data_IF_118840658804
#
_entry.id   IF_118840658804
#
_cell.length_a   1.000
_cell.length_b   1.000
_cell.length_c   1.000
_cell.angle_alpha   90.00
_cell.angle_beta   90.00
_cell.angle_gamma   90.00
#
_symmetry.space_group_name_H-M   'P 1'
#
loop_
_entity.id
_entity.type
_entity.pdbx_description
1 polymer ?
#
# COMPACT_ATOMS: atom_id res chain seq x y z
N UNK A 1 -46.77 48.51 -6.42
CA UNK A 1 -45.80 47.45 -5.91
C UNK A 1 -44.53 47.99 -5.76
N UNK A 2 -43.72 47.64 -4.46
CA UNK A 2 -42.22 47.75 -4.08
C UNK A 2 -41.63 46.38 -3.70
N UNK A 3 -40.76 46.40 -4.52
CA UNK A 3 -39.93 44.90 -4.08
C UNK A 3 -38.86 45.19 -2.89
N UNK A 4 -39.00 44.06 -1.99
CA UNK A 4 -38.02 44.14 -0.87
C UNK A 4 -36.43 43.82 -1.75
N UNK A 5 -35.69 44.66 -1.09
CA UNK A 5 -34.13 44.61 -1.21
C UNK A 5 -33.98 43.50 -0.40
N UNK A 6 -32.97 42.93 -0.77
CA UNK A 6 -31.93 41.87 0.31
C UNK A 6 -30.94 42.60 1.05
N UNK A 7 -31.26 42.58 2.28
CA UNK A 7 -30.83 43.15 3.27
C UNK A 7 -29.14 42.03 3.25
N UNK A 8 -28.21 42.78 2.99
CA UNK A 8 -26.46 41.88 2.77
C UNK A 8 -26.16 42.12 4.17
N UNK A 9 -25.96 40.99 4.70
CA UNK A 9 -25.47 40.37 6.17
C UNK A 9 -24.24 41.08 5.87
N UNK A 10 -23.87 41.99 6.49
CA UNK A 10 -22.35 41.86 6.93
C UNK A 10 -21.91 41.20 7.78
N UNK A 11 -21.12 40.88 7.57
CA UNK A 11 -20.07 39.33 8.20
C UNK A 11 -19.37 40.75 9.50
N UNK A 12 -19.93 40.26 10.41
CA UNK A 12 -19.77 40.50 12.10
C UNK A 12 -18.61 40.45 12.69
N UNK A 13 -17.97 41.31 13.56
CA UNK A 13 -16.58 41.18 13.64
C UNK A 13 -16.25 39.96 14.62
N UNK A 14 -17.20 39.12 15.38
CA UNK A 14 -16.78 38.36 15.72
C UNK A 14 -17.01 36.90 14.52
N UNK A 15 -17.17 36.95 13.95
CA UNK A 15 -17.20 35.71 12.61
C UNK A 15 -15.80 35.88 11.82
N UNK A 16 -15.58 37.07 11.97
CA UNK A 16 -13.85 37.28 11.36
C UNK A 16 -12.91 36.71 12.41
N UNK A 17 -12.78 37.26 13.58
CA UNK A 17 -12.09 36.26 14.77
C UNK A 17 -12.57 35.23 14.97
N UNK A 18 -13.50 34.47 14.70
CA UNK A 18 -13.40 33.22 14.58
C UNK A 18 -13.10 32.22 13.34
N UNK A 19 -13.00 32.73 12.82
CA UNK A 19 -12.32 32.45 11.28
C UNK A 19 -11.13 32.64 11.36
N UNK A 20 -10.68 33.65 11.79
CA UNK A 20 -8.58 34.20 12.20
C UNK A 20 -8.10 33.21 13.24
N UNK A 21 -9.09 32.27 14.14
CA UNK A 21 -8.74 31.43 15.34
C UNK A 21 -8.86 30.50 14.42
N UNK A 22 -9.51 29.88 14.13
CA UNK A 22 -9.55 28.92 13.17
C UNK A 22 -8.08 28.46 12.54
N UNK A 23 -7.81 29.00 11.89
CA UNK A 23 -6.80 29.58 10.75
C UNK A 23 -5.32 29.05 11.16
N UNK A 24 -5.33 29.65 12.54
CA UNK A 24 -4.04 29.76 13.65
C UNK A 24 -4.45 28.43 14.19
N UNK A 25 -4.95 27.78 14.81
CA UNK A 25 -5.09 26.54 15.04
C UNK A 25 -5.00 25.66 13.86
N UNK A 26 -5.17 24.88 12.69
CA UNK A 26 -5.06 24.67 11.72
C UNK A 26 -3.58 24.70 11.55
N UNK A 27 -2.79 26.00 11.55
CA UNK A 27 -1.50 26.36 11.06
C UNK A 27 -0.88 25.78 12.10
N UNK A 28 -0.96 25.58 13.20
CA UNK A 28 -0.40 25.21 14.56
C UNK A 28 -0.20 23.30 14.70
N UNK A 29 -1.94 22.97 14.37
CA UNK A 29 -2.11 21.68 14.03
C UNK A 29 -0.82 20.99 13.07
N UNK A 30 -0.97 21.42 11.90
CA UNK A 30 0.06 21.32 10.68
C UNK A 30 1.93 21.24 11.02
N UNK A 31 2.36 22.37 11.87
CA UNK A 31 3.24 22.51 12.36
C UNK A 31 3.39 20.91 13.54
N UNK A 32 2.87 20.88 14.66
CA UNK A 32 2.48 20.26 15.21
C UNK A 32 3.00 18.85 14.93
N UNK A 33 2.14 18.27 13.74
CA UNK A 33 2.71 17.08 13.13
C UNK A 33 3.82 17.29 12.51
N UNK A 34 4.44 17.96 12.08
CA UNK A 34 5.64 18.17 11.14
C UNK A 34 6.80 18.02 12.49
N UNK A 35 6.36 18.33 13.33
CA UNK A 35 7.63 18.26 14.61
C UNK A 35 7.94 16.57 14.51
N UNK A 36 6.76 15.97 14.43
CA UNK A 36 7.04 14.28 15.14
C UNK A 36 7.84 13.44 14.55
N UNK A 37 8.09 14.41 13.01
CA UNK A 37 8.85 13.56 12.09
C UNK A 37 10.20 13.86 12.41
N UNK A 38 11.15 14.36 13.26
CA UNK A 38 12.51 14.55 13.59
C UNK A 38 13.02 14.01 14.99
N UNK A 39 12.48 12.82 15.52
CA UNK A 39 12.75 11.89 16.58
C UNK A 39 13.78 10.72 16.29
N UNK A 40 14.11 10.71 15.63
CA UNK A 40 15.74 10.27 16.37
C UNK A 40 16.95 10.02 15.38
N UNK A 41 17.84 11.19 15.56
CA UNK A 41 18.59 10.73 15.77
C UNK A 41 19.64 11.08 16.80
N UNK A 42 20.08 9.94 17.53
CA UNK A 42 20.74 10.33 18.57
C UNK A 42 22.51 10.67 18.24
N UNK A 43 23.41 11.21 18.12
CA UNK A 43 24.54 11.40 18.34
C UNK A 43 25.23 10.44 19.15
N UNK A 44 26.12 9.77 18.55
CA UNK A 44 26.62 9.00 19.38
C UNK A 44 27.87 9.65 19.88
N UNK A 45 27.67 9.36 21.08
CA UNK A 45 28.92 9.68 22.29
C UNK A 45 29.93 9.33 22.30
N UNK A 46 31.47 9.16 21.83
CA UNK A 46 32.57 8.56 22.05
C UNK A 46 33.08 8.14 23.24
N UNK A 47 32.40 6.74 23.60
CA UNK A 47 33.19 5.76 24.68
C UNK A 47 34.28 4.99 24.19
N UNK A 48 35.34 4.94 25.45
CA UNK A 48 36.46 4.74 24.88
C UNK A 48 36.40 2.48 24.43
N UNK A 49 37.30 2.05 23.36
CA UNK A 49 37.99 1.09 23.28
C UNK A 49 37.59 0.03 24.52
N UNK A 50 37.21 -1.08 24.00
CA UNK A 50 37.12 -2.56 23.87
C UNK A 50 37.37 -3.45 22.41
N UNK A 51 38.11 -3.57 22.49
CA UNK A 51 38.75 -4.69 21.43
C UNK A 51 37.67 -5.96 21.51
N UNK A 52 36.43 -5.76 20.97
CA UNK A 52 35.94 -6.50 20.35
C UNK A 52 35.87 -7.09 19.09
N UNK A 53 36.25 -8.86 19.51
CA UNK A 53 36.55 -9.83 18.25
C UNK A 53 35.11 -10.00 17.19
N UNK A 54 35.72 -9.96 16.15
CA UNK A 54 35.05 -9.53 15.50
C UNK A 54 33.84 -10.98 15.63
N UNK A 55 32.77 -11.10 15.87
CA UNK A 55 32.13 -11.84 15.88
C UNK A 55 31.19 -11.93 14.33
N UNK A 56 31.41 -12.28 13.46
CA UNK A 56 30.10 -12.74 12.53
C UNK A 56 28.97 -12.65 13.09
N UNK A 57 28.34 -11.60 12.49
CA UNK A 57 27.02 -11.79 13.10
C UNK A 57 26.44 -12.46 11.94
N UNK A 58 25.23 -13.79 11.57
CA UNK A 58 25.01 -13.94 10.26
C UNK A 58 24.04 -12.55 10.02
N UNK A 59 24.28 -12.60 8.51
CA UNK A 59 23.56 -11.34 7.87
C UNK A 59 22.23 -11.92 8.31
N UNK A 60 21.02 -11.31 8.50
CA UNK A 60 20.21 -11.25 9.12
C UNK A 60 19.43 -10.97 7.31
N UNK A 61 19.17 -11.99 6.73
CA UNK A 61 18.55 -11.36 5.24
C UNK A 61 17.22 -10.25 5.12
N UNK A 62 18.20 -9.19 4.81
CA UNK A 62 17.73 -7.75 4.76
C UNK A 62 16.62 -8.20 3.62
N UNK A 63 15.74 -7.16 3.75
CA UNK A 63 14.34 -7.11 2.76
C UNK A 63 14.94 -5.70 1.70
N UNK A 64 14.72 -6.56 0.24
CA UNK A 64 14.96 -5.55 -0.89
C UNK A 64 14.04 -4.22 -0.75
N UNK A 65 14.28 -3.02 -1.12
CA UNK A 65 13.90 -1.64 -0.84
C UNK A 65 13.07 -1.74 -1.80
N UNK A 66 13.20 -2.05 -3.24
CA UNK A 66 12.75 -1.91 -4.26
C UNK A 66 11.93 -3.03 -4.50
N UNK A 67 10.62 -2.85 -4.45
CA UNK A 67 9.62 -3.51 -5.13
C UNK A 67 10.00 -4.52 -6.77
N UNK A 68 9.30 -5.51 -6.78
CA UNK A 68 9.26 -5.52 -8.37
C UNK A 68 7.58 -5.96 -8.53
N UNK A 69 7.49 -5.46 -9.31
CA UNK A 69 5.96 -4.61 -9.68
C UNK A 69 5.29 -6.04 -10.89
N UNK A 70 4.16 -6.34 -10.08
CA UNK A 70 3.85 -7.20 -11.53
C UNK A 70 1.86 -6.27 -11.77
N UNK A 71 1.32 -6.60 -12.87
CA UNK A 71 0.05 -5.77 -13.01
C UNK A 71 -0.80 -7.01 -13.46
N UNK A 72 -1.70 -7.35 -13.30
CA UNK A 72 -2.18 -8.76 -13.87
C UNK A 72 -3.81 -8.57 -13.59
N UNK A 73 -4.55 -8.82 -15.02
CA UNK A 73 -6.04 -8.04 -15.48
C UNK A 73 -6.89 -9.60 -13.84
N UNK A 74 -7.88 -8.95 -13.58
CA UNK A 74 -8.83 -9.59 -12.33
C UNK A 74 -10.06 -9.27 -12.69
N UNK A 75 -10.72 -10.60 -12.88
CA UNK A 75 -11.91 -10.68 -12.89
C UNK A 75 -12.84 -10.38 -11.60
N UNK A 76 -12.87 -8.93 -10.80
CA UNK A 76 -13.17 -8.87 -9.58
C UNK A 76 -14.86 -9.22 -9.28
N UNK A 77 -15.56 -8.94 -9.98
CA UNK A 77 -16.97 -9.59 -9.84
C UNK A 77 -17.25 -11.22 -10.08
N UNK A 78 -16.24 -11.78 -10.48
CA UNK A 78 -15.97 -13.21 -10.53
C UNK A 78 -15.06 -13.94 -9.31
N UNK A 79 -14.22 -13.12 -8.73
CA UNK A 79 -13.31 -13.57 -7.55
C UNK A 79 -13.67 -12.93 -6.49
N UNK A 80 -14.94 -12.19 -6.77
CA UNK A 80 -15.43 -11.65 -5.14
C UNK A 80 -16.98 -12.58 -5.31
N UNK A 81 -17.33 -13.56 -6.35
CA UNK A 81 -18.43 -13.88 -6.13
C UNK A 81 -18.69 -15.51 -4.98
N UNK A 82 -19.63 -15.23 -4.51
CA UNK A 82 -19.76 -16.74 -3.44
C UNK A 82 -18.61 -17.92 -4.05
N UNK A 83 -18.91 -19.05 -3.36
CA UNK A 83 -17.90 -20.60 -3.77
C UNK A 83 -18.94 -20.85 -4.78
N UNK A 84 -17.90 -21.20 -6.17
CA UNK A 84 -18.85 -21.79 -6.83
C UNK A 84 -17.90 -21.91 -8.19
N UNK A 85 -18.38 -22.46 -9.27
CA UNK A 85 -17.68 -22.54 -10.48
C UNK A 85 -17.70 -21.66 -11.49
N UNK A 86 -17.72 -20.59 -10.88
CA UNK A 86 -17.54 -19.19 -11.77
C UNK A 86 -16.27 -18.28 -10.75
N UNK A 87 -16.20 -18.40 -9.69
CA UNK A 87 -15.01 -18.27 -8.89
C UNK A 87 -14.19 -19.26 -9.12
N UNK A 88 -13.68 -20.67 -8.81
CA UNK A 88 -12.70 -21.16 -9.21
C UNK A 88 -12.62 -20.87 -10.98
N UNK A 89 -13.00 -20.91 -11.74
CA UNK A 89 -12.83 -20.03 -12.95
C UNK A 89 -11.94 -18.72 -13.02
N UNK A 90 -12.42 -17.75 -11.80
CA UNK A 90 -11.52 -17.10 -12.03
C UNK A 90 -10.20 -16.66 -11.56
N UNK A 91 -10.44 -17.31 -10.04
CA UNK A 91 -8.77 -17.98 -9.87
C UNK A 91 -7.93 -18.93 -10.41
N UNK A 92 -8.39 -19.61 -11.20
CA UNK A 92 -7.46 -20.16 -12.27
C UNK A 92 -7.06 -18.84 -13.50
N UNK A 93 -7.72 -18.17 -13.63
CA UNK A 93 -7.42 -17.40 -14.98
C UNK A 93 -6.56 -16.34 -14.03
N UNK A 94 -6.61 -15.95 -12.67
CA UNK A 94 -5.81 -15.55 -12.09
C UNK A 94 -4.30 -15.86 -11.73
N UNK A 95 -4.36 -17.33 -11.79
CA UNK A 95 -3.11 -18.47 -11.34
C UNK A 95 -2.50 -18.48 -12.33
N UNK A 96 -2.99 -18.61 -14.11
CA UNK A 96 -1.94 -18.09 -15.16
C UNK A 96 -1.56 -16.75 -15.65
N UNK A 97 -2.16 -15.82 -15.24
CA UNK A 97 -1.71 -14.70 -15.33
C UNK A 97 -0.86 -14.30 -14.87
N UNK A 98 -0.55 -14.39 -13.25
CA UNK A 98 0.39 -14.36 -12.41
C UNK A 98 1.69 -15.33 -12.66
N UNK A 99 1.60 -15.85 -12.99
CA UNK A 99 2.41 -17.47 -13.66
C UNK A 99 3.14 -17.05 -15.12
N UNK A 100 2.49 -16.24 -15.93
CA UNK A 100 2.81 -15.79 -16.61
C UNK A 100 3.70 -14.58 -16.81
N UNK A 101 3.10 -13.45 -15.94
CA UNK A 101 4.37 -12.26 -15.81
C UNK A 101 5.28 -12.65 -14.94
N UNK A 102 5.58 -13.66 -14.01
CA UNK A 102 6.63 -13.75 -12.93
C UNK A 102 7.44 -14.96 -13.98
N UNK A 103 7.41 -15.46 -15.25
CA UNK A 103 7.85 -16.00 -15.96
C UNK A 103 8.67 -15.32 -16.89
N UNK A 104 7.84 -14.28 -16.68
CA UNK A 104 8.58 -12.92 -18.25
C UNK A 104 10.09 -12.51 -17.58
N UNK A 105 10.68 -12.43 -18.36
CA UNK A 105 12.28 -12.55 -18.14
C UNK A 105 12.65 -11.52 -17.73
N UNK A 106 12.02 -10.10 -17.81
CA UNK A 106 12.42 -9.41 -17.01
C UNK A 106 12.02 -9.62 -15.57
N UNK A 107 10.68 -10.11 -14.78
CA UNK A 107 10.59 -10.69 -13.70
C UNK A 107 11.30 -11.58 -13.07
N UNK A 108 11.48 -13.04 -13.64
CA UNK A 108 11.80 -13.96 -13.68
C UNK A 108 13.34 -13.49 -13.00
N UNK A 109 14.14 -12.57 -13.84
CA UNK A 109 15.70 -12.27 -13.60
C UNK A 109 15.67 -11.53 -12.39
N UNK A 110 14.94 -10.96 -11.85
CA UNK A 110 14.35 -10.03 -10.50
C UNK A 110 14.31 -10.69 -9.25
N UNK A 111 13.16 -12.06 -9.71
CA UNK A 111 12.87 -13.42 -8.44
C UNK A 111 13.41 -14.75 -8.53
N UNK A 112 14.41 -14.94 -9.32
CA UNK A 112 15.15 -16.15 -8.90
C UNK A 112 15.71 -16.69 -7.70
N UNK A 113 15.45 -17.47 -7.68
CA UNK A 113 16.08 -18.19 -6.28
C UNK A 113 15.62 -17.56 -5.09
N UNK A 114 15.11 -16.23 -5.17
CA UNK A 114 14.33 -15.64 -3.93
C UNK A 114 12.91 -15.89 -3.45
N UNK A 115 13.11 -15.24 -2.43
CA UNK A 115 11.26 -15.78 -1.60
C UNK A 115 10.55 -14.48 -1.39
N UNK A 116 9.47 -14.16 -1.37
CA UNK A 116 8.74 -12.90 -1.05
C UNK A 116 9.03 -12.64 0.62
N UNK A 117 9.34 -11.51 0.75
CA UNK A 117 9.18 -11.04 2.19
C UNK A 117 7.95 -10.47 2.89
N UNK A 118 7.07 -9.11 1.65
CA UNK A 118 6.06 -9.11 2.00
C UNK A 118 5.36 -8.64 0.35
N UNK A 119 4.23 -8.79 0.52
CA UNK A 119 3.25 -8.16 -1.02
C UNK A 119 2.27 -7.11 -0.55
N UNK A 120 2.10 -6.34 -1.44
CA UNK A 120 1.42 -5.52 -0.98
C UNK A 120 0.16 -5.53 -2.54
N UNK A 121 -1.20 -5.49 -2.32
CA UNK A 121 -1.53 -5.67 -3.40
C UNK A 121 -2.66 -4.61 -3.18
N UNK A 122 -2.74 -3.99 -4.83
CA UNK A 122 -3.92 -2.80 -5.03
C UNK A 122 -4.64 -3.52 -6.14
N UNK A 123 -5.86 -3.09 -5.44
CA UNK A 123 -7.44 -3.79 -6.63
C UNK A 123 -7.70 -2.30 -7.15
N UNK A 124 -7.80 -2.45 -8.77
CA UNK A 124 -7.75 -1.20 -9.22
C UNK A 124 -9.13 -1.60 -9.79
N UNK A 125 -10.74 -0.72 -9.02
CA UNK A 125 -11.83 -1.27 -9.12
C UNK A 125 -12.69 0.32 -9.47
N UNK A 126 -11.77 1.09 -10.38
CA UNK A 126 -12.25 2.74 -10.29
C UNK A 126 -12.81 3.13 -9.22
N UNK A 127 -13.93 3.76 -9.07
CA UNK A 127 -14.47 4.49 -7.93
C UNK A 127 -14.74 3.83 -6.24
N UNK A 128 -15.23 2.52 -6.47
CA UNK A 128 -15.11 1.81 -5.66
C UNK A 128 -14.11 0.69 -4.28
N UNK A 129 -14.08 1.87 -3.50
CA UNK A 129 -12.89 1.49 -2.13
C UNK A 129 -12.73 0.66 -1.97
N UNK A 130 -14.15 0.08 -1.62
CA UNK A 130 -14.48 -1.09 -0.76
C UNK A 130 -14.11 -2.48 -1.47
N UNK A 131 -14.47 -2.53 -2.90
CA UNK A 131 -14.55 -4.05 -3.68
C UNK A 131 -13.01 -3.71 -4.15
N UNK A 132 -12.39 -2.65 -4.57
CA UNK A 132 -10.95 -3.00 -4.67
C UNK A 132 -10.30 -3.34 -3.45
N UNK A 133 -10.36 -3.23 -2.50
CA UNK A 133 -9.77 -4.06 -1.02
C UNK A 133 -10.03 -5.24 -1.14
N UNK A 134 -11.62 -5.63 -1.26
CA UNK A 134 -11.97 -6.62 -1.23
C UNK A 134 -11.38 -8.05 -2.07
N UNK A 135 -11.38 -7.31 -3.31
CA UNK A 135 -10.32 -7.89 -4.49
C UNK A 135 -8.88 -8.06 -4.03
N UNK A 136 -8.27 -6.99 -3.67
CA UNK A 136 -6.72 -7.27 -3.34
C UNK A 136 -6.26 -8.24 -2.37
N UNK A 137 -7.28 -8.25 -1.37
CA UNK A 137 -7.62 -9.28 -0.19
C UNK A 137 -7.24 -10.67 -0.94
N UNK A 138 -8.52 -10.69 -1.87
CA UNK A 138 -9.16 -12.11 -2.34
C UNK A 138 -7.66 -12.30 -3.29
N UNK A 139 -7.36 -11.48 -3.58
CA UNK A 139 -5.94 -11.97 -4.61
C UNK A 139 -4.56 -12.34 -3.41
N UNK A 140 -4.23 -11.74 -2.64
CA UNK A 140 -3.40 -12.24 -1.72
C UNK A 140 -3.23 -13.71 -0.87
N UNK A 141 -4.91 -13.69 -0.48
CA UNK A 141 -4.95 -15.21 0.13
C UNK A 141 -4.47 -16.37 -1.15
N UNK A 142 -4.61 -15.83 -2.57
CA UNK A 142 -4.52 -17.30 -3.38
C UNK A 142 -2.42 -17.05 -4.14
N UNK A 143 -2.45 -16.07 -3.46
CA UNK A 143 -0.73 -16.28 -3.70
C UNK A 143 0.11 -17.47 -3.49
N UNK A 144 -0.25 -17.52 -2.06
CA UNK A 144 0.45 -18.73 -1.53
C UNK A 144 0.29 -20.66 -2.36
N UNK A 145 -0.63 -20.13 -3.12
CA UNK A 145 -1.36 -21.86 -3.62
C UNK A 145 -0.61 -21.29 -5.20
N UNK A 146 -0.44 -20.26 -5.82
CA UNK A 146 0.09 -19.81 -7.21
C UNK A 146 1.28 -20.17 -7.21
N UNK A 147 2.27 -20.16 -6.31
CA UNK A 147 3.42 -19.90 -6.72
C UNK A 147 4.70 -19.59 -5.10
N UNK A 148 5.43 -20.83 -4.95
CA UNK A 148 6.17 -21.50 -3.87
C UNK A 148 6.75 -19.69 -3.59
N UNK A 149 7.40 -18.37 -4.58
CA UNK A 149 7.44 -17.37 -3.88
C UNK A 149 7.03 -16.34 -3.16
N UNK A 150 5.57 -16.81 -3.06
CA UNK A 150 4.97 -16.12 -1.71
C UNK A 150 4.49 -17.17 -0.38
N UNK A 151 4.61 -18.66 -0.43
CA UNK A 151 4.65 -19.05 0.67
C UNK A 151 4.78 -18.75 1.67
N UNK A 152 6.20 -18.06 2.30
CA UNK A 152 6.46 -17.63 3.31
C UNK A 152 6.44 -16.41 3.76
N UNK A 153 5.81 -15.53 2.29
CA UNK A 153 5.91 -14.13 2.88
C UNK A 153 4.88 -13.85 3.98
N UNK A 154 5.14 -12.47 4.42
CA UNK A 154 4.57 -12.28 5.78
C UNK A 154 3.31 -11.64 5.22
N UNK A 155 2.12 -11.59 6.44
CA UNK A 155 1.31 -10.71 5.79
C UNK A 155 0.89 -9.74 5.22
N UNK A 156 0.27 -9.34 3.57
CA UNK A 156 0.67 -8.49 2.90
C UNK A 156 -0.86 -7.32 3.26
N UNK A 157 -0.68 -6.32 2.82
CA UNK A 157 -1.80 -5.13 2.95
C UNK A 157 -2.22 -5.44 1.66
N UNK A 158 -3.67 -5.60 1.87
CA UNK A 158 -4.92 -5.20 0.72
C UNK A 158 -4.83 -3.80 0.53
N UNK A 159 -4.63 -3.48 -0.26
CA UNK A 159 -5.20 -1.33 -1.12
C UNK A 159 -6.08 -1.33 -1.94
N UNK A 160 -6.44 -0.20 -2.28
CA UNK A 160 -6.92 -0.10 -4.01
C UNK A 160 -6.48 0.98 -4.19
N UNK A 161 -6.34 1.00 -5.18
CA UNK A 161 -5.67 2.76 -6.09
C UNK A 161 -6.95 2.57 -6.93
N UNK A 162 -7.09 4.03 -7.01
CA UNK A 162 -8.60 4.52 -8.25
C UNK A 162 -8.47 4.57 -9.52
N UNK A 163 -7.71 3.21 -9.92
CA UNK A 163 -7.63 3.29 -11.88
C UNK A 163 -9.12 2.19 -11.76
N UNK A 164 -9.64 2.33 -13.07
CA UNK A 164 -11.01 1.69 -13.41
C UNK A 164 -10.52 0.68 -14.47
N UNK A 165 -9.33 -0.49 -14.17
CA UNK A 165 -9.09 -0.99 -15.53
C UNK A 165 -9.77 -2.60 -15.10
N UNK A 166 -9.74 -2.67 -14.12
CA UNK A 166 -9.68 -4.07 -13.37
C UNK A 166 -8.75 -5.12 -13.52
N UNK A 167 -7.66 -4.09 -12.75
CA UNK A 167 -6.56 -5.14 -12.65
C UNK A 167 -6.35 -5.01 -10.80
N UNK A 168 -5.46 -6.08 -11.28
CA UNK A 168 -4.71 -5.94 -9.44
C UNK A 168 -2.70 -5.76 -9.83
N UNK A 169 -2.77 -4.99 -8.89
CA UNK A 169 -0.92 -4.53 -9.11
C UNK A 169 -0.55 -5.12 -7.92
N UNK A 170 0.67 -5.77 -7.96
CA UNK A 170 1.54 -6.61 -6.69
C UNK A 170 2.67 -5.77 -6.61
N UNK A 171 3.14 -5.18 -5.21
CA UNK A 171 4.30 -4.96 -5.09
C UNK A 171 5.22 -5.91 -4.19
N UNK A 172 6.20 -6.80 -4.85
CA UNK A 172 6.43 -7.71 -4.27
C UNK A 172 8.02 -7.35 -3.77
N UNK A 173 8.27 -7.29 -2.55
CA UNK A 173 9.30 -7.22 -1.66
C UNK A 173 10.00 -8.45 -1.43
N UNK A 174 11.23 -8.33 -2.18
CA UNK A 174 12.16 -9.78 -1.92
C UNK A 174 12.58 -9.90 -0.58
N UNK A 175 13.41 -10.88 -0.33
CA UNK A 175 14.40 -11.41 0.45
C UNK A 175 15.94 -11.43 -0.12
N UNK A 176 17.09 -10.44 0.52
CA UNK A 176 17.96 -10.29 -0.39
C UNK A 176 18.65 -11.52 0.60
#
# INVERSE_FOLDING_TARGET
MRRPQPRRRGLTPEAIAGWLFADLLLVLFIVGLGSQVTKSVAEPRPSPSASASKSERPKEPGMRTKPVVLSVPARADALLSGPGPRRRAAVRALDREISKELRSPRVAEQTEGLKAAVVLAFGQTGSDVSKGQRLARQVLRELPNIDPLFKDAADGKALWNGSATNRVELWIYLFS
#
